data_IF_947889593896
#
_entry.id   IF_947889593896
#
_cell.length_a   1.000
_cell.length_b   1.000
_cell.length_c   1.000
_cell.angle_alpha   90.00
_cell.angle_beta   90.00
_cell.angle_gamma   90.00
#
_symmetry.space_group_name_H-M   'P 1'
#
loop_
_entity.id
_entity.type
_entity.pdbx_description
1 polymer ?
#
# COMPACT_ATOMS: atom_id res chain seq x y z
N UNK A 1 44.15 13.54 -22.19
CA UNK A 1 43.50 14.73 -21.21
C UNK A 1 41.47 13.85 -21.33
N UNK A 2 41.11 13.27 -21.14
CA UNK A 2 39.43 12.67 -20.93
C UNK A 2 39.04 11.67 -20.29
N UNK A 3 38.78 12.01 -18.93
CA UNK A 3 37.92 10.70 -18.14
C UNK A 3 36.87 11.65 -17.23
N UNK A 4 36.00 11.85 -17.73
CA UNK A 4 35.12 12.91 -16.49
C UNK A 4 33.86 12.94 -17.13
N UNK A 5 33.33 11.41 -17.55
CA UNK A 5 32.24 11.34 -18.37
C UNK A 5 30.83 10.85 -17.04
N UNK A 6 31.27 10.37 -16.03
CA UNK A 6 30.62 9.46 -15.54
C UNK A 6 29.53 9.98 -14.32
N UNK A 7 30.06 11.69 -14.04
CA UNK A 7 29.24 12.13 -13.07
C UNK A 7 27.84 12.62 -13.32
N UNK A 8 27.29 12.46 -14.19
CA UNK A 8 26.05 13.71 -14.68
C UNK A 8 24.55 12.70 -14.84
N UNK A 9 25.07 11.13 -14.83
CA UNK A 9 23.18 10.63 -15.14
C UNK A 9 22.46 11.13 -13.40
N UNK A 10 22.62 10.94 -12.37
CA UNK A 10 22.42 11.16 -11.24
C UNK A 10 22.35 12.88 -11.02
N UNK A 11 22.51 13.25 -10.87
CA UNK A 11 22.21 15.33 -11.11
C UNK A 11 21.56 15.77 -12.08
N UNK A 12 21.36 15.03 -13.07
CA UNK A 12 20.67 15.46 -13.99
C UNK A 12 18.92 15.14 -14.11
N UNK A 13 18.43 14.35 -13.25
CA UNK A 13 17.57 14.06 -12.25
C UNK A 13 16.76 14.48 -11.72
N UNK A 14 16.60 15.61 -11.25
CA UNK A 14 15.78 16.27 -10.22
C UNK A 14 14.64 15.66 -9.05
N UNK A 15 13.98 14.97 -10.61
CA UNK A 15 12.99 14.15 -10.03
C UNK A 15 12.81 12.52 -9.57
N UNK A 16 14.34 12.10 -9.94
CA UNK A 16 14.48 11.07 -9.31
C UNK A 16 14.88 10.65 -8.12
N UNK A 17 15.62 12.28 -7.73
CA UNK A 17 15.84 12.59 -6.40
C UNK A 17 14.75 13.05 -5.65
N UNK A 18 14.09 13.74 -5.97
CA UNK A 18 12.88 13.99 -5.44
C UNK A 18 11.45 12.16 -5.10
N UNK A 19 11.72 11.50 -5.74
CA UNK A 19 10.83 10.64 -6.08
C UNK A 19 11.76 9.48 -4.74
N UNK A 20 12.73 9.12 -4.70
CA UNK A 20 13.57 8.34 -3.82
C UNK A 20 13.43 9.25 -2.12
N UNK A 21 13.47 10.31 -1.95
CA UNK A 21 13.60 11.45 -1.18
C UNK A 21 12.16 11.15 -0.67
N UNK A 22 11.13 11.38 -1.04
CA UNK A 22 9.82 11.09 -1.03
C UNK A 22 9.24 9.53 -0.79
N UNK A 23 9.54 8.42 -1.28
CA UNK A 23 9.97 6.95 -0.86
C UNK A 23 10.12 7.10 0.37
N UNK A 24 11.72 7.63 0.45
CA UNK A 24 12.38 7.02 2.43
C UNK A 24 11.79 7.92 3.34
N UNK A 25 11.30 9.05 3.01
CA UNK A 25 9.96 9.43 4.09
C UNK A 25 8.96 8.53 4.39
N UNK A 26 8.24 8.08 3.17
CA UNK A 26 6.93 7.54 3.43
C UNK A 26 7.36 6.10 4.36
N UNK A 27 8.60 5.30 3.90
CA UNK A 27 8.74 3.84 4.42
C UNK A 27 8.72 4.10 6.18
N UNK A 28 9.60 4.83 6.67
CA UNK A 28 9.69 4.99 8.19
C UNK A 28 8.44 4.13 9.10
N UNK A 29 7.15 4.44 8.29
CA UNK A 29 6.05 3.75 9.36
C UNK A 29 5.63 2.49 8.44
N UNK A 30 6.24 1.91 7.65
CA UNK A 30 5.71 1.14 7.18
C UNK A 30 5.10 -0.69 7.79
N UNK A 31 5.76 -0.48 8.86
CA UNK A 31 5.59 -2.25 9.58
C UNK A 31 4.62 -1.21 10.62
N UNK A 32 4.52 0.04 10.71
CA UNK A 32 3.38 0.24 12.46
C UNK A 32 1.84 -0.32 12.22
N UNK A 33 1.21 -0.96 13.18
CA UNK A 33 0.29 -1.50 12.57
C UNK A 33 -0.86 -0.47 12.37
N UNK A 34 -1.90 -1.01 11.23
CA UNK A 34 -3.05 -0.38 11.15
C UNK A 34 -4.37 -0.58 12.65
N UNK A 35 -4.09 0.26 13.51
CA UNK A 35 -4.71 0.06 14.86
C UNK A 35 -4.89 1.23 15.50
N UNK A 36 -5.69 2.12 15.70
CA UNK A 36 -6.07 3.24 15.60
C UNK A 36 -7.77 3.61 15.61
N UNK A 37 -8.14 4.47 16.53
CA UNK A 37 -9.58 5.24 16.37
C UNK A 37 -10.02 5.87 15.07
N UNK A 38 -9.01 5.96 14.47
CA UNK A 38 -9.17 6.68 13.02
C UNK A 38 -8.38 6.31 11.68
N UNK A 39 -8.37 4.99 12.22
CA UNK A 39 -7.65 3.57 10.88
C UNK A 39 -8.43 2.66 10.77
N UNK A 40 -9.69 2.94 11.03
CA UNK A 40 -11.21 1.77 10.99
C UNK A 40 -10.72 1.67 8.82
N UNK A 41 -11.12 2.64 8.33
CA UNK A 41 -10.96 2.72 6.96
C UNK A 41 -9.67 1.81 6.58
N UNK A 42 -8.42 1.87 6.96
CA UNK A 42 -7.38 1.75 6.25
C UNK A 42 -7.38 0.20 6.74
N UNK A 43 -7.66 -0.18 8.22
CA UNK A 43 -8.06 -1.95 8.39
C UNK A 43 -8.90 -2.36 7.58
N UNK A 44 -10.17 -1.83 7.36
CA UNK A 44 -11.02 -2.70 6.65
C UNK A 44 -10.31 -2.85 4.80
N UNK A 45 -9.41 -2.06 4.96
CA UNK A 45 -9.32 -2.22 2.79
C UNK A 45 -8.34 -3.31 3.09
N UNK A 46 -7.41 -3.24 4.26
CA UNK A 46 -6.09 -3.89 4.44
C UNK A 46 -6.97 -5.26 4.82
N UNK A 47 -7.93 -5.51 5.41
CA UNK A 47 -8.56 -6.78 5.53
C UNK A 47 -9.35 -8.04 4.32
N UNK A 48 -9.73 -6.66 4.01
CA UNK A 48 -10.22 -7.04 2.29
C UNK A 48 -9.47 -7.69 1.24
N UNK A 49 -8.04 -6.71 1.32
CA UNK A 49 -6.97 -6.99 0.59
C UNK A 49 -6.31 -8.57 0.48
N UNK A 50 -6.62 -8.86 2.14
CA UNK A 50 -6.00 -10.31 2.61
C UNK A 50 -7.24 -10.91 2.50
N UNK A 51 -8.35 -10.66 2.25
CA UNK A 51 -9.26 -12.06 2.35
C UNK A 51 -9.45 -12.09 0.68
N UNK A 52 -9.26 -11.34 0.00
CA UNK A 52 -8.94 -11.59 -1.62
C UNK A 52 -7.58 -12.52 -2.18
N UNK A 53 -6.66 -12.38 -1.29
CA UNK A 53 -5.56 -13.15 -1.44
C UNK A 53 -5.73 -14.76 -0.88
N UNK A 54 -6.61 -14.30 0.38
CA UNK A 54 -6.49 -16.26 1.23
C UNK A 54 -8.01 -16.75 0.99
N UNK A 55 -8.84 -16.10 0.32
CA UNK A 55 -10.26 -16.89 0.40
C UNK A 55 -10.61 -16.87 -1.34
N UNK A 56 -9.78 -17.25 -2.04
CA UNK A 56 -10.30 -17.22 -3.35
C UNK A 56 -10.54 -15.51 -3.91
N UNK A 57 -10.02 -15.09 -5.10
CA UNK A 57 -10.08 -13.74 -5.56
C UNK A 57 -11.44 -13.42 -5.79
N UNK A 58 -12.07 -13.05 -5.12
CA UNK A 58 -14.12 -13.20 -5.89
C UNK A 58 -14.52 -11.79 -5.80
N UNK A 59 -14.20 -10.45 -6.83
CA UNK A 59 -14.94 -9.18 -6.85
C UNK A 59 -15.99 -9.27 -6.74
N UNK A 60 -16.86 -10.30 -6.52
CA UNK A 60 -18.34 -9.97 -6.35
C UNK A 60 -18.64 -9.95 -4.87
N UNK A 61 -17.95 -10.49 -4.23
CA UNK A 61 -18.02 -11.51 -2.48
C UNK A 61 -16.71 -10.88 -1.63
N UNK A 62 -16.51 -9.50 -1.87
CA UNK A 62 -15.59 -8.79 -0.78
C UNK A 62 -15.79 -9.05 0.69
N UNK A 63 -14.89 -9.70 1.39
CA UNK A 63 -15.02 -10.17 2.69
C UNK A 63 -13.82 -9.02 3.80
N UNK A 64 -14.94 -9.24 4.85
CA UNK A 64 -14.43 -8.83 6.12
C UNK A 64 -14.07 -8.89 7.35
N UNK A 65 -12.84 -8.96 8.29
CA UNK A 65 -12.67 -10.03 9.62
C UNK A 65 -13.79 -9.98 10.81
N UNK A 66 -14.80 -8.29 10.61
CA UNK A 66 -15.37 -8.21 11.93
C UNK A 66 -16.35 -8.98 11.77
N UNK A 67 -17.06 -10.07 10.58
CA UNK A 67 -18.39 -10.51 10.40
C UNK A 67 -18.91 -11.50 11.34
N UNK A 68 -17.85 -12.00 12.28
CA UNK A 68 -18.14 -12.50 13.50
C UNK A 68 -17.95 -14.18 12.59
N UNK A 69 -19.43 -14.81 12.86
CA UNK A 69 -19.34 -16.32 12.35
C UNK A 69 -20.14 -16.54 10.92
N UNK A 70 -19.86 -15.29 10.30
CA UNK A 70 -21.18 -15.08 8.68
C UNK A 70 -19.71 -15.11 8.24
N UNK A 71 -19.68 -15.07 6.88
CA UNK A 71 -18.75 -15.46 5.50
C UNK A 71 -18.07 -13.83 5.37
N UNK A 72 -18.32 -13.14 6.61
CA UNK A 72 -17.89 -11.36 6.35
C UNK A 72 -17.76 -10.82 5.14
N UNK A 73 -19.16 -11.07 4.65
CA UNK A 73 -19.26 -10.26 2.90
C UNK A 73 -19.82 -8.68 3.41
N UNK A 74 -19.27 -8.03 2.80
CA UNK A 74 -19.30 -6.49 2.95
C UNK A 74 -20.09 -6.11 1.52
N UNK A 75 -20.77 -4.98 1.94
CA UNK A 75 -21.55 -3.96 0.67
C UNK A 75 -20.63 -2.95 0.35
N UNK A 76 -19.72 -3.15 -0.22
CA UNK A 76 -18.94 -2.07 -1.05
C UNK A 76 -19.28 -1.53 -2.10
N UNK A 77 -18.95 -0.55 -2.89
CA UNK A 77 -18.97 -0.34 -4.55
C UNK A 77 -18.66 -1.39 -5.06
N UNK A 78 -17.76 -1.22 -6.51
CA UNK A 78 -17.89 -2.06 -7.45
C UNK A 78 -16.42 -1.18 -7.38
N UNK A 79 -15.40 -2.07 -7.29
CA UNK A 79 -14.24 -1.58 -7.93
C UNK A 79 -13.78 -0.43 -9.07
#
# INVERSE_FOLDING_TARGET
MHNKQNKNRLQNSPLLFLLTLAIAIRIYNINSPIIGIHSWRQSDTAAMARNFYENNFNLFYPQIDWGGNSPGYCETEFP
#
